data_IF_251317796139
#
_entry.id   IF_251317796139
#
_cell.length_a   1.000
_cell.length_b   1.000
_cell.length_c   1.000
_cell.angle_alpha   90.00
_cell.angle_beta   90.00
_cell.angle_gamma   90.00
#
_symmetry.space_group_name_H-M   'P 1'
#
loop_
_entity.id
_entity.type
_entity.pdbx_description
1 polymer ?
#
# COMPACT_ATOMS: atom_id res chain seq x y z
N UNK A 1 -27.53 0.83 25.48
CA UNK A 1 -26.45 1.42 25.34
C UNK A 1 -26.49 1.10 23.70
N UNK A 2 -26.82 2.23 23.27
CA UNK A 2 -26.51 2.56 21.77
C UNK A 2 -24.80 2.75 21.59
N UNK A 3 -24.45 1.55 21.00
CA UNK A 3 -23.11 1.85 19.94
C UNK A 3 -22.94 2.96 18.80
N UNK A 4 -22.56 3.74 18.41
CA UNK A 4 -22.46 4.51 17.78
C UNK A 4 -21.12 4.34 17.15
N UNK A 5 -21.57 3.36 15.75
CA UNK A 5 -20.49 3.39 14.94
C UNK A 5 -19.89 4.51 13.76
N UNK A 6 -18.71 5.55 14.63
CA UNK A 6 -18.29 6.37 13.25
C UNK A 6 -18.10 5.98 12.39
N UNK A 7 -18.72 5.99 10.92
CA UNK A 7 -18.26 5.53 9.61
C UNK A 7 -17.09 6.73 9.21
N UNK A 8 -16.08 6.59 8.78
CA UNK A 8 -15.04 7.33 8.87
C UNK A 8 -15.22 7.21 6.69
N UNK A 9 -15.54 8.16 6.47
CA UNK A 9 -15.44 8.21 4.84
C UNK A 9 -14.22 8.82 4.67
N UNK A 10 -13.56 7.95 3.77
CA UNK A 10 -12.44 8.06 3.17
C UNK A 10 -12.55 8.76 2.16
N UNK A 11 -12.31 10.34 2.32
CA UNK A 11 -12.32 11.36 1.07
C UNK A 11 -10.45 11.39 0.24
N UNK A 12 -10.80 11.52 -1.22
CA UNK A 12 -9.60 11.15 -1.78
C UNK A 12 -9.81 12.46 -2.78
N UNK A 13 -8.86 13.61 -2.92
CA UNK A 13 -8.93 14.89 -3.00
C UNK A 13 -8.28 14.58 -4.81
N UNK A 14 -9.04 14.50 -5.51
CA UNK A 14 -8.60 14.55 -6.62
C UNK A 14 -8.48 16.59 -7.47
N UNK A 15 -7.36 16.93 -6.94
CA UNK A 15 -7.47 18.75 -8.06
C UNK A 15 -6.99 18.56 -9.43
N UNK A 16 -8.14 18.88 -9.48
CA UNK A 16 -8.48 19.19 -11.09
C UNK A 16 -7.66 21.36 -11.34
N UNK A 17 -6.69 21.32 -11.35
CA UNK A 17 -6.23 22.52 -12.08
C UNK A 17 -4.73 22.71 -12.92
N UNK A 18 -5.59 23.02 -14.50
CA UNK A 18 -4.64 23.54 -15.30
C UNK A 18 -5.42 23.05 -16.65
N UNK A 19 -5.38 24.71 -17.12
CA UNK A 19 -5.92 24.39 -18.62
C UNK A 19 -4.73 23.66 -19.99
N UNK A 20 -5.52 22.93 -20.68
CA UNK A 20 -4.93 22.06 -21.73
C UNK A 20 -5.62 23.27 -23.19
N UNK A 21 -4.27 23.66 -23.48
CA UNK A 21 -4.62 24.32 -25.06
C UNK A 21 -4.84 22.70 -25.82
N UNK A 22 -5.43 22.94 -26.27
CA UNK A 22 -6.13 22.23 -28.11
C UNK A 22 -4.67 21.79 -28.56
N UNK A 23 -5.06 19.81 -28.85
CA UNK A 23 -4.41 19.72 -30.66
C UNK A 23 -6.09 19.42 -31.26
N UNK A 24 -6.55 19.70 -32.44
CA UNK A 24 -7.79 19.16 -32.86
C UNK A 24 -7.47 17.74 -33.70
N UNK A 25 -8.42 16.62 -33.80
CA UNK A 25 -8.40 16.61 -35.15
C UNK A 25 -10.22 16.07 -35.67
N UNK A 26 -10.23 16.44 -36.58
CA UNK A 26 -12.02 16.37 -37.30
C UNK A 26 -12.27 15.17 -37.32
N UNK A 27 -13.37 14.94 -36.91
CA UNK A 27 -14.19 14.50 -38.30
C UNK A 27 -16.29 14.87 -38.02
N UNK A 28 -16.18 15.30 -39.18
CA UNK A 28 -17.40 16.07 -39.21
C UNK A 28 -18.54 15.05 -39.64
N UNK A 29 -20.19 15.32 -39.20
CA UNK A 29 -21.26 14.72 -40.02
C UNK A 29 -22.58 15.51 -39.38
N UNK A 30 -22.71 16.23 -39.94
CA UNK A 30 -24.09 17.23 -39.70
C UNK A 30 -25.30 16.43 -39.51
N UNK A 31 -26.23 16.36 -38.60
CA UNK A 31 -27.76 15.91 -38.32
C UNK A 31 -27.98 17.03 -37.49
N UNK A 32 -29.42 18.01 -37.88
CA UNK A 32 -29.77 18.69 -37.56
C UNK A 32 -30.99 18.53 -37.02
N UNK A 33 -30.70 19.06 -35.57
CA UNK A 33 -32.11 19.41 -35.06
C UNK A 33 -32.08 20.61 -33.86
N UNK A 34 -33.04 21.16 -33.94
CA UNK A 34 -33.11 22.82 -33.41
C UNK A 34 -34.15 22.09 -31.95
N UNK A 35 -32.99 22.68 -30.11
CA UNK A 35 -33.40 22.31 -28.90
C UNK A 35 -32.71 22.90 -28.84
N UNK A 36 -33.30 24.11 -27.50
CA UNK A 36 -33.42 25.51 -26.99
C UNK A 36 -31.86 25.03 -26.15
N UNK A 37 -30.47 25.72 -26.02
CA UNK A 37 -29.34 25.37 -25.88
C UNK A 37 -29.53 25.96 -23.81
N UNK A 38 -29.44 24.82 -23.34
CA UNK A 38 -29.03 24.65 -22.08
C UNK A 38 -27.22 24.84 -22.09
N UNK A 39 -26.71 26.26 -22.09
CA UNK A 39 -25.39 25.62 -21.76
C UNK A 39 -25.20 24.73 -20.12
N UNK A 40 -24.87 23.69 -20.83
CA UNK A 40 -24.42 22.84 -19.53
C UNK A 40 -22.74 23.09 -19.29
N UNK A 41 -22.57 24.05 -18.45
CA UNK A 41 -21.04 24.32 -17.79
C UNK A 41 -20.81 22.79 -17.60
N UNK A 42 -19.33 22.69 -18.14
CA UNK A 42 -18.81 21.12 -17.60
C UNK A 42 -18.65 21.03 -16.28
N UNK A 43 -18.59 19.83 -15.68
CA UNK A 43 -18.85 19.29 -14.28
C UNK A 43 -17.86 19.42 -13.77
N UNK A 44 -18.17 20.49 -12.90
CA UNK A 44 -16.71 21.13 -12.02
C UNK A 44 -16.55 20.38 -10.64
N UNK A 45 -16.88 18.66 -10.53
CA UNK A 45 -16.55 18.09 -9.64
C UNK A 45 -14.40 17.79 -8.86
N UNK A 46 -14.09 18.50 -8.04
CA UNK A 46 -12.79 18.07 -7.58
C UNK A 46 -12.73 16.63 -6.56
N UNK A 47 -13.67 16.83 -6.42
CA UNK A 47 -13.35 15.45 -5.38
C UNK A 47 -14.24 14.24 -5.68
N UNK A 48 -13.70 13.14 -5.39
CA UNK A 48 -14.47 11.74 -5.87
C UNK A 48 -14.32 10.62 -4.23
N UNK A 49 -15.46 10.81 -3.45
CA UNK A 49 -15.72 10.26 -1.71
C UNK A 49 -16.44 8.90 -2.64
N UNK A 50 -15.77 8.30 -1.83
CA UNK A 50 -16.27 6.63 -1.56
C UNK A 50 -17.26 6.28 -0.27
N UNK A 51 -18.52 6.60 -0.57
CA UNK A 51 -19.63 6.87 0.43
C UNK A 51 -19.78 5.45 0.70
N UNK A 52 -20.08 4.51 1.76
CA UNK A 52 -20.91 3.64 2.44
C UNK A 52 -21.80 3.54 2.53
N UNK A 53 -22.87 3.19 2.35
CA UNK A 53 -24.51 2.92 2.51
C UNK A 53 -24.83 1.38 2.59
N UNK A 54 -25.20 1.15 3.20
CA UNK A 54 -26.52 0.36 4.00
C UNK A 54 -25.82 -1.00 2.60
N UNK A 55 -26.24 -0.89 1.53
CA UNK A 55 -26.10 -1.86 0.31
C UNK A 55 -24.80 -2.54 -0.16
N UNK A 56 -23.76 -1.04 0.12
CA UNK A 56 -22.60 -0.78 -0.90
C UNK A 56 -21.58 0.11 -0.53
N UNK A 57 -20.71 0.30 -1.39
CA UNK A 57 -19.61 1.36 -1.69
C UNK A 57 -20.03 2.25 -3.03
N UNK A 58 -20.26 3.50 -2.79
CA UNK A 58 -20.65 3.80 -3.69
C UNK A 58 -19.52 5.44 -4.00
N UNK A 59 -19.33 5.45 -5.33
CA UNK A 59 -18.54 6.53 -5.22
C UNK A 59 -19.18 7.69 -5.94
N UNK A 60 -19.18 8.70 -5.37
CA UNK A 60 -19.81 10.18 -5.46
C UNK A 60 -18.77 11.40 -5.58
N UNK A 61 -18.94 12.83 -6.38
CA UNK A 61 -18.39 13.46 -6.37
C UNK A 61 -19.07 14.78 -6.13
N UNK A 62 -17.96 15.48 -5.37
CA UNK A 62 -18.12 16.93 -5.02
C UNK A 62 -17.54 18.05 -5.52
N UNK A 63 -17.82 19.35 -5.32
CA UNK A 63 -17.08 20.55 -5.66
C UNK A 63 -16.10 20.99 -4.22
N UNK A 64 -16.82 20.72 -3.09
CA UNK A 64 -16.01 21.17 -2.26
C UNK A 64 -16.49 19.90 -1.18
N UNK A 65 -15.35 19.99 -0.11
CA UNK A 65 -15.49 19.32 1.01
C UNK A 65 -16.05 20.03 2.08
N UNK A 66 -15.97 21.04 2.12
CA UNK A 66 -16.10 21.90 3.20
C UNK A 66 -18.04 22.21 3.43
N UNK A 67 -18.31 22.16 2.37
CA UNK A 67 -19.72 23.03 2.14
C UNK A 67 -20.68 21.69 1.69
N UNK A 68 -22.01 21.90 1.72
CA UNK A 68 -22.66 21.01 0.73
C UNK A 68 -23.62 19.85 1.00
N UNK A 69 -24.23 19.40 0.69
CA UNK A 69 -24.87 18.01 0.99
C UNK A 69 -24.21 16.56 -0.54
N UNK A 70 -23.86 15.75 -0.21
CA UNK A 70 -23.64 14.90 -1.25
C UNK A 70 -25.06 13.70 -0.85
N UNK A 71 -25.77 13.44 -2.06
CA UNK A 71 -26.38 12.45 -1.80
C UNK A 71 -25.75 11.18 -2.75
N UNK A 72 -26.32 9.84 -2.06
CA UNK A 72 -25.80 8.09 -3.04
C UNK A 72 -26.96 7.90 -4.01
N UNK A 73 -27.95 8.78 -3.06
CA UNK A 73 -28.90 7.93 -4.43
C UNK A 73 -29.68 8.62 -5.47
N UNK A 74 -29.08 7.84 -6.63
CA UNK A 74 -29.31 8.45 -7.86
C UNK A 74 -28.16 9.13 -8.57
N UNK A 75 -27.05 9.48 -7.74
CA UNK A 75 -25.79 10.30 -7.97
C UNK A 75 -24.42 9.09 -7.73
N UNK A 76 -24.76 8.05 -6.96
CA UNK A 76 -23.38 7.53 -6.93
C UNK A 76 -23.41 6.34 -8.20
N UNK A 77 -21.80 5.90 -8.24
CA UNK A 77 -21.78 4.89 -9.10
C UNK A 77 -21.25 3.32 -8.02
N UNK A 78 -21.38 2.74 -8.41
CA UNK A 78 -21.48 1.13 -7.33
C UNK A 78 -19.64 1.33 -7.73
N UNK A 79 -19.16 0.79 -6.31
CA UNK A 79 -17.83 0.31 -6.60
C UNK A 79 -17.94 -1.02 -5.75
N UNK A 80 -18.37 -2.22 -6.32
CA UNK A 80 -18.87 -3.32 -5.66
C UNK A 80 -17.10 -4.04 -5.05
N UNK A 81 -17.42 -4.20 -3.75
CA UNK A 81 -16.26 -4.88 -3.03
C UNK A 81 -15.37 -4.14 -2.95
N UNK A 82 -15.27 -2.97 -2.86
CA UNK A 82 -13.77 -2.25 -3.16
C UNK A 82 -13.31 -1.76 -1.76
N UNK A 83 -11.93 -2.30 -1.46
CA UNK A 83 -11.53 -2.44 -0.28
C UNK A 83 -10.25 -1.21 -0.12
N UNK A 84 -9.69 -1.16 -1.32
CA UNK A 84 -8.42 -0.56 -1.51
C UNK A 84 -8.40 0.32 -2.58
N UNK A 85 -7.84 1.26 -2.89
CA UNK A 85 -8.19 2.75 -3.78
C UNK A 85 -6.63 3.23 -4.46
N UNK A 86 -6.34 3.26 -5.22
CA UNK A 86 -5.53 4.00 -6.50
C UNK A 86 -5.65 4.82 -7.21
N UNK A 87 -5.18 6.30 -7.22
CA UNK A 87 -5.06 7.12 -7.76
C UNK A 87 -3.96 7.52 -8.99
N UNK A 88 -4.90 7.35 -9.80
CA UNK A 88 -3.60 7.73 -10.96
C UNK A 88 -3.85 9.00 -11.72
N UNK A 89 -2.70 9.82 -11.69
CA UNK A 89 -3.22 11.16 -12.44
C UNK A 89 -4.24 11.69 -11.70
N UNK A 90 -4.96 12.40 -13.08
CA UNK A 90 -6.78 13.07 -11.93
C UNK A 90 -7.47 12.63 -12.85
N UNK A 91 -7.47 11.60 -13.67
CA UNK A 91 -8.56 10.72 -14.20
C UNK A 91 -9.39 9.78 -14.33
N UNK A 92 -8.29 8.87 -13.53
CA UNK A 92 -8.58 7.36 -13.02
C UNK A 92 -8.37 7.28 -11.84
N UNK A 93 -9.36 6.17 -11.30
CA UNK A 93 -9.68 5.58 -9.76
C UNK A 93 -9.33 4.28 -10.45
N UNK A 94 -8.86 3.15 -9.18
CA UNK A 94 -8.69 2.21 -9.40
C UNK A 94 -9.43 1.80 -8.00
N UNK A 95 -10.76 0.75 -7.81
CA UNK A 95 -11.28 -0.14 -6.68
C UNK A 95 -10.42 -1.30 -6.76
N UNK A 96 -9.74 -1.54 -5.79
CA UNK A 96 -9.06 -2.91 -5.40
C UNK A 96 -9.76 -3.71 -4.50
N UNK A 97 -10.36 -4.98 -5.01
CA UNK A 97 -11.55 -5.70 -3.82
C UNK A 97 -10.13 -6.48 -3.18
N UNK A 98 -9.86 -6.85 -2.02
CA UNK A 98 -9.72 -7.92 -1.11
C UNK A 98 -10.07 -9.03 -0.77
N UNK A 99 -9.82 -10.16 -1.10
CA UNK A 99 -10.54 -11.36 -1.07
C UNK A 99 -10.11 -12.30 -0.18
N UNK A 100 -9.83 -11.86 1.12
CA UNK A 100 -9.50 -12.81 2.11
C UNK A 100 -8.04 -13.38 1.62
N UNK A 101 -7.26 -12.59 1.23
CA UNK A 101 -6.11 -13.61 0.89
C UNK A 101 -6.24 -14.76 -0.63
N UNK A 102 -7.14 -14.39 -1.15
CA UNK A 102 -7.53 -15.32 -2.29
C UNK A 102 -7.07 -14.04 -3.79
N UNK A 103 -7.31 -14.35 -4.90
CA UNK A 103 -7.09 -13.76 -5.92
C UNK A 103 -8.90 -12.62 -6.28
N UNK A 104 -8.56 -11.44 -6.25
CA UNK A 104 -9.47 -10.55 -5.79
C UNK A 104 -9.75 -9.59 -7.76
N UNK A 105 -10.72 -9.17 -7.33
CA UNK A 105 -11.22 -7.96 -8.82
C UNK A 105 -10.73 -6.76 -8.67
N UNK A 106 -10.51 -5.98 -9.51
CA UNK A 106 -10.75 -4.40 -9.59
C UNK A 106 -11.04 -4.09 -10.28
N UNK A 107 -11.38 -3.03 -10.46
CA UNK A 107 -12.22 -2.03 -11.59
C UNK A 107 -11.86 -0.59 -11.26
N UNK A 108 -11.42 -0.66 -12.66
CA UNK A 108 -11.10 1.61 -12.93
C UNK A 108 -12.37 2.09 -13.29
N UNK A 109 -12.13 3.39 -12.77
CA UNK A 109 -13.14 4.49 -12.71
C UNK A 109 -12.74 5.49 -13.37
N UNK A 110 -13.33 6.07 -14.34
CA UNK A 110 -12.69 7.37 -14.97
C UNK A 110 -13.87 8.57 -14.64
N UNK A 111 -13.68 9.83 -14.36
CA UNK A 111 -14.54 10.89 -14.35
C UNK A 111 -14.77 11.37 -16.09
N UNK A 112 -16.01 11.41 -15.86
CA UNK A 112 -17.01 12.06 -16.74
C UNK A 112 -16.80 14.03 -16.62
N UNK A 113 -15.63 14.47 -17.38
CA UNK A 113 -15.65 15.96 -17.64
C UNK A 113 -16.55 16.27 -17.75
N UNK A 114 -17.70 15.68 -18.54
CA UNK A 114 -18.76 16.83 -19.27
C UNK A 114 -20.06 17.02 -18.44
N UNK A 115 -20.14 15.78 -17.08
CA UNK A 115 -21.34 15.61 -16.32
C UNK A 115 -20.83 15.54 -14.83
N UNK A 116 -19.70 15.80 -14.72
CA UNK A 116 -18.47 15.91 -13.28
C UNK A 116 -18.84 14.65 -12.47
N UNK A 117 -19.34 13.24 -13.10
CA UNK A 117 -20.17 12.07 -12.41
C UNK A 117 -18.53 10.80 -12.60
N UNK A 118 -18.64 9.84 -11.82
CA UNK A 118 -17.53 9.13 -11.72
C UNK A 118 -18.50 7.80 -12.77
N UNK A 119 -17.90 7.19 -13.79
CA UNK A 119 -18.16 5.62 -14.62
C UNK A 119 -16.90 4.67 -14.52
N UNK A 120 -17.42 3.84 -14.14
CA UNK A 120 -16.90 2.48 -14.24
C UNK A 120 -16.08 2.45 -15.98
N UNK A 121 -15.05 2.18 -15.86
CA UNK A 121 -14.46 1.58 -16.94
C UNK A 121 -14.16 0.59 -17.33
N UNK A 122 -13.39 -0.09 -16.98
CA UNK A 122 -12.94 -1.36 -16.90
C UNK A 122 -12.71 -2.59 -16.00
N UNK A 123 -13.25 -3.81 -15.74
CA UNK A 123 -12.84 -4.51 -14.66
C UNK A 123 -11.61 -5.56 -15.04
N UNK A 124 -10.88 -5.45 -13.72
CA UNK A 124 -9.29 -6.63 -13.88
C UNK A 124 -9.43 -7.40 -13.11
N UNK A 125 -8.68 -8.86 -13.22
CA UNK A 125 -8.33 -9.61 -12.16
C UNK A 125 -7.02 -9.61 -11.65
N UNK A 126 -6.84 -9.96 -10.23
CA UNK A 126 -5.91 -9.74 -9.27
C UNK A 126 -5.58 -11.38 -8.75
N UNK A 127 -4.07 -11.24 -8.84
CA UNK A 127 -3.81 -12.19 -7.56
C UNK A 127 -3.58 -12.10 -6.28
N UNK A 128 -3.65 -12.53 -5.13
CA UNK A 128 -3.33 -11.86 -3.98
C UNK A 128 -2.89 -10.67 -3.85
N UNK A 129 -3.44 -9.43 -3.10
CA UNK A 129 -3.04 -8.60 -2.65
C UNK A 129 -2.70 -7.93 -0.94
N UNK A 130 -1.11 -8.09 -1.14
CA UNK A 130 -0.30 -7.56 0.02
C UNK A 130 0.14 -6.19 -0.02
N UNK A 131 0.28 -5.53 -1.07
CA UNK A 131 0.84 -3.98 -1.10
C UNK A 131 0.41 -3.53 -2.66
N UNK A 132 0.29 -2.45 -2.98
CA UNK A 132 -0.05 -1.64 -3.82
C UNK A 132 0.20 -0.41 -4.30
N UNK A 133 0.29 0.30 -5.38
CA UNK A 133 0.50 1.67 -5.73
C UNK A 133 0.74 1.42 -7.12
N UNK A 134 1.49 2.80 -7.15
CA UNK A 134 1.53 3.17 -9.14
C UNK A 134 3.21 3.59 -9.01
N UNK A 135 3.52 2.82 -10.76
CA UNK A 135 4.98 2.83 -11.25
C UNK A 135 4.64 3.09 -12.64
N UNK A 136 5.22 4.24 -13.11
CA UNK A 136 5.10 4.73 -14.40
C UNK A 136 3.71 4.56 -15.01
N UNK A 137 2.98 4.19 -15.92
CA UNK A 137 1.92 3.98 -16.80
C UNK A 137 1.11 2.68 -16.05
N UNK A 138 1.98 2.05 -15.21
CA UNK A 138 0.68 0.71 -14.76
C UNK A 138 0.29 1.00 -13.13
N UNK A 139 -0.65 0.49 -12.63
CA UNK A 139 -1.25 -0.11 -11.66
C UNK A 139 -0.47 -1.15 -10.72
N UNK A 140 0.30 -1.51 -9.69
CA UNK A 140 0.62 -2.68 -9.34
C UNK A 140 0.58 -3.10 -8.18
N UNK A 141 0.39 -4.31 -7.86
CA UNK A 141 -0.01 -5.19 -7.19
C UNK A 141 0.87 -5.90 -6.45
N UNK A 142 1.23 -6.65 -5.40
CA UNK A 142 2.12 -7.31 -5.14
C UNK A 142 1.90 -8.76 -4.07
N UNK A 143 2.54 -9.35 -3.97
CA UNK A 143 2.19 -10.68 -2.74
C UNK A 143 3.00 -11.41 -2.40
N UNK A 144 3.51 -11.57 -1.19
CA UNK A 144 3.82 -13.27 -1.13
C UNK A 144 3.49 -14.04 -1.53
N UNK A 145 4.46 -15.16 -1.84
CA UNK A 145 3.56 -17.04 -2.38
C UNK A 145 4.45 -17.57 -2.49
N UNK A 146 4.20 -19.13 -1.93
CA UNK A 146 4.67 -19.98 -2.05
C UNK A 146 5.16 -20.90 -3.27
N UNK A 147 6.27 -21.57 -3.72
CA UNK A 147 6.07 -22.23 -4.81
C UNK A 147 6.79 -21.74 -5.87
N UNK A 148 7.87 -21.10 -5.20
CA UNK A 148 8.58 -20.88 -6.52
C UNK A 148 9.74 -22.18 -6.95
N UNK A 149 10.01 -22.20 -8.27
CA UNK A 149 11.09 -22.62 -9.03
C UNK A 149 12.98 -23.53 -7.62
N UNK A 150 12.75 -22.51 -7.16
CA UNK A 150 14.27 -22.91 -6.10
C UNK A 150 13.83 -23.26 -4.73
N UNK A 151 14.62 -24.77 -4.95
CA UNK A 151 14.28 -25.89 -3.77
C UNK A 151 15.65 -25.51 -3.06
N UNK A 152 15.56 -26.06 -1.52
CA UNK A 152 16.80 -26.56 -0.91
C UNK A 152 16.76 -27.74 -0.87
N UNK A 153 17.85 -28.31 -0.24
CA UNK A 153 17.92 -29.58 -0.10
C UNK A 153 17.20 -30.63 0.54
N UNK A 154 16.65 -30.55 0.90
CA UNK A 154 14.90 -30.97 1.85
C UNK A 154 13.47 -30.57 0.75
N UNK A 155 13.62 -30.34 -0.01
CA UNK A 155 12.14 -30.01 -0.88
C UNK A 155 11.70 -29.02 -0.72
N UNK A 156 12.13 -28.01 0.51
CA UNK A 156 11.06 -26.44 0.56
C UNK A 156 11.15 -26.05 -0.92
N UNK A 157 10.32 -25.49 -0.47
CA UNK A 157 11.00 -24.07 -1.44
C UNK A 157 10.32 -22.86 -1.18
N UNK A 158 11.45 -22.31 -1.95
CA UNK A 158 11.38 -20.26 -1.68
C UNK A 158 10.61 -19.58 -1.82
N UNK A 159 10.08 -18.50 -0.76
CA UNK A 159 8.55 -17.98 -1.47
C UNK A 159 9.30 -16.78 -2.22
N UNK A 160 8.20 -16.54 -3.17
CA UNK A 160 8.81 -15.10 -4.06
C UNK A 160 7.46 -14.39 -3.90
N UNK A 161 7.83 -12.90 -4.15
CA UNK A 161 7.14 -11.76 -4.41
C UNK A 161 6.73 -11.99 -6.06
N UNK A 162 4.99 -11.98 -5.64
CA UNK A 162 4.75 -11.95 -7.31
C UNK A 162 4.29 -10.57 -7.34
N UNK A 163 4.39 -10.11 -8.86
CA UNK A 163 3.99 -8.91 -9.22
C UNK A 163 3.18 -9.06 -10.26
N UNK A 164 1.56 -8.08 -10.20
CA UNK A 164 1.00 -7.60 -11.38
C UNK A 164 0.84 -6.12 -11.80
N UNK A 165 1.48 -5.99 -13.12
CA UNK A 165 1.45 -4.82 -13.66
C UNK A 165 0.33 -4.47 -14.52
N UNK A 166 -0.85 -3.23 -14.45
CA UNK A 166 -1.81 -3.13 -14.78
C UNK A 166 -1.68 -1.88 -15.54
N UNK A 167 -1.27 -1.87 -17.04
CA UNK A 167 -1.38 -0.62 -17.92
C UNK A 167 -2.44 -0.08 -17.79
N UNK A 168 -2.65 1.50 -17.65
CA UNK A 168 -3.74 2.41 -17.22
C UNK A 168 -4.37 2.82 -18.44
N UNK A 169 -3.31 2.71 -19.65
CA UNK A 169 -3.86 3.21 -20.67
C UNK A 169 -4.37 2.32 -21.63
N UNK A 170 -3.29 1.13 -22.08
CA UNK A 170 -3.86 0.11 -22.70
C UNK A 170 -5.05 -0.92 -21.87
N UNK A 171 -4.48 -1.34 -21.13
CA UNK A 171 -5.64 -2.26 -19.92
C UNK A 171 -4.96 -3.40 -19.77
N UNK A 172 -3.76 -3.64 -20.38
CA UNK A 172 -2.54 -4.70 -20.60
C UNK A 172 -2.56 -4.94 -19.27
N UNK A 173 -2.42 -6.12 -19.03
CA UNK A 173 -1.38 -6.57 -17.56
C UNK A 173 -0.36 -7.56 -17.94
N UNK A 174 0.69 -7.74 -17.11
CA UNK A 174 1.64 -8.58 -17.64
C UNK A 174 2.07 -9.38 -15.96
N UNK A 175 2.82 -10.10 -15.59
CA UNK A 175 3.44 -10.35 -14.47
C UNK A 175 5.05 -10.77 -14.49
N UNK A 176 5.67 -10.50 -13.11
CA UNK A 176 7.04 -10.54 -12.58
C UNK A 176 6.67 -11.50 -11.50
N UNK A 177 8.14 -11.73 -11.20
CA UNK A 177 8.33 -12.65 -9.74
C UNK A 177 9.52 -12.64 -9.48
N UNK A 178 9.87 -11.98 -8.25
CA UNK A 178 11.18 -12.30 -7.99
C UNK A 178 11.39 -12.82 -6.03
N UNK A 179 11.99 -13.71 -5.94
CA UNK A 179 12.73 -14.73 -4.44
C UNK A 179 12.92 -13.67 -3.34
N UNK A 180 11.70 -13.87 -2.29
CA UNK A 180 11.69 -12.99 -1.21
C UNK A 180 12.69 -13.44 -0.27
N UNK A 181 13.04 -15.09 -0.55
CA UNK A 181 13.91 -15.52 0.79
C UNK A 181 15.74 -14.84 0.40
N UNK A 182 15.93 -14.20 2.05
CA UNK A 182 17.16 -13.42 1.68
C UNK A 182 17.19 -12.29 1.37
N UNK A 183 16.43 -11.38 0.56
CA UNK A 183 16.43 -10.41 -0.35
C UNK A 183 17.08 -9.04 0.58
N UNK A 184 17.23 -9.43 1.75
CA UNK A 184 17.94 -8.26 2.96
C UNK A 184 19.19 -9.02 2.98
N UNK A 185 19.61 -10.03 2.59
CA UNK A 185 21.01 -10.69 2.93
C UNK A 185 20.90 -11.21 4.45
N UNK A 186 19.97 -11.27 4.72
CA UNK A 186 19.86 -11.10 6.37
C UNK A 186 19.31 -12.86 6.64
N UNK A 187 18.59 -13.97 5.45
CA UNK A 187 18.24 -15.23 5.17
C UNK A 187 16.70 -14.57 5.65
N UNK A 188 16.09 -13.88 5.96
CA UNK A 188 14.52 -13.76 5.97
C UNK A 188 13.96 -13.77 4.79
N UNK A 189 12.70 -13.83 5.04
CA UNK A 189 11.59 -13.59 3.85
C UNK A 189 11.14 -11.93 3.48
N UNK A 190 10.96 -11.46 2.92
CA UNK A 190 10.60 -10.26 2.55
C UNK A 190 8.97 -10.21 2.27
N UNK A 191 7.85 -8.85 2.93
CA UNK A 191 7.20 -8.15 2.14
C UNK A 191 6.89 -7.32 1.93
N UNK A 192 6.80 -7.00 0.52
CA UNK A 192 7.18 -5.12 0.72
C UNK A 192 5.59 -4.81 1.27
N UNK A 193 5.39 -3.18 1.36
CA UNK A 193 4.07 -2.37 2.39
C UNK A 193 4.98 -1.10 1.80
N UNK A 194 3.58 -0.78 0.93
CA UNK A 194 3.76 0.28 -0.31
C UNK A 194 4.24 1.16 -1.28
N UNK A 195 3.74 1.28 -2.49
CA UNK A 195 4.61 1.97 -3.19
C UNK A 195 4.30 3.31 -3.95
N UNK A 196 5.87 3.75 -3.64
CA UNK A 196 5.28 5.38 -3.98
C UNK A 196 6.92 5.65 -4.89
N UNK A 197 6.07 5.95 -6.35
CA UNK A 197 6.62 6.10 -6.78
C UNK A 197 6.82 8.31 -6.76
N UNK A 198 8.29 8.64 -6.87
CA UNK A 198 9.13 10.13 -6.35
C UNK A 198 10.47 9.73 -6.94
N UNK A 199 10.64 11.55 -7.25
CA UNK A 199 11.99 11.80 -7.82
C UNK A 199 12.54 11.03 -9.15
N UNK A 200 12.01 10.42 -9.61
CA UNK A 200 11.65 9.49 -10.85
C UNK A 200 12.38 8.03 -10.39
N UNK A 201 11.90 7.75 -9.36
CA UNK A 201 12.22 6.53 -8.51
C UNK A 201 11.19 6.21 -7.70
N UNK A 202 11.42 4.40 -7.72
CA UNK A 202 10.10 3.59 -6.94
C UNK A 202 10.60 3.50 -5.75
N UNK A 203 9.96 3.74 -4.71
CA UNK A 203 10.29 3.27 -3.19
C UNK A 203 9.09 2.44 -2.68
N UNK A 204 9.74 1.74 -1.78
CA UNK A 204 8.61 0.78 -1.15
C UNK A 204 9.81 -0.09 0.31
N UNK A 205 8.51 0.00 1.18
CA UNK A 205 9.14 -0.46 2.23
C UNK A 205 9.37 -2.27 2.42
N UNK A 206 10.26 -2.20 2.74
CA UNK A 206 10.80 -3.93 2.86
C UNK A 206 10.57 -4.74 3.94
N UNK A 207 9.53 -5.25 4.60
CA UNK A 207 9.46 -5.97 6.24
C UNK A 207 9.51 -6.95 6.27
N UNK A 208 10.77 -7.14 6.79
CA UNK A 208 11.82 -8.78 7.41
C UNK A 208 10.72 -9.79 8.13
N UNK A 209 10.30 -10.79 7.63
CA UNK A 209 8.98 -11.17 7.95
C UNK A 209 9.69 -12.57 8.78
N UNK A 210 10.98 -13.11 9.36
CA UNK A 210 11.54 -14.38 10.03
C UNK A 210 11.86 -15.08 8.75
N UNK A 211 11.89 -16.03 8.78
CA UNK A 211 12.70 -17.40 7.84
C UNK A 211 11.61 -18.27 7.97
N UNK A 212 11.25 -18.87 6.62
CA UNK A 212 10.53 -19.95 6.40
C UNK A 212 11.58 -21.20 6.15
N UNK A 213 11.45 -22.63 6.35
CA UNK A 213 12.39 -23.60 6.20
C UNK A 213 12.93 -23.81 5.18
N UNK A 214 12.93 -23.12 4.02
CA UNK A 214 13.74 -23.13 2.80
C UNK A 214 15.17 -21.86 3.54
N UNK A 215 14.59 -20.68 4.33
CA UNK A 215 15.58 -20.16 4.74
C UNK A 215 16.57 -20.79 5.79
N UNK A 216 16.00 -21.12 6.58
CA UNK A 216 16.55 -21.56 8.09
C UNK A 216 17.46 -23.09 7.58
N UNK A 217 16.82 -23.82 6.40
CA UNK A 217 18.26 -25.04 5.88
C UNK A 217 18.97 -24.04 4.66
N UNK A 218 18.85 -23.28 4.29
CA UNK A 218 19.69 -22.72 3.17
C UNK A 218 20.59 -21.43 3.70
N UNK A 219 20.28 -21.03 4.90
CA UNK A 219 20.64 -19.87 5.74
C UNK A 219 21.39 -19.76 6.85
N UNK A 220 21.90 -20.86 7.25
CA UNK A 220 21.73 -21.07 9.01
C UNK A 220 23.11 -19.97 9.41
N UNK A 221 23.71 -20.14 8.46
CA UNK A 221 24.65 -18.71 9.34
C UNK A 221 23.96 -17.47 9.77
N UNK A 222 22.51 -17.48 8.89
CA UNK A 222 21.98 -16.07 9.02
C UNK A 222 21.00 -16.11 10.74
N UNK A 223 21.08 -17.33 11.23
CA UNK A 223 20.15 -17.50 12.10
C UNK A 223 21.11 -16.84 13.60
N UNK A 224 20.25 -15.61 14.26
CA UNK A 224 21.09 -15.18 15.35
C UNK A 224 21.10 -15.61 16.64
N UNK A 225 20.05 -16.49 17.09
CA UNK A 225 20.02 -17.32 17.90
C UNK A 225 19.37 -18.77 17.70
N UNK A 226 19.62 -19.78 17.61
CA UNK A 226 18.67 -21.05 17.50
C UNK A 226 17.17 -21.10 17.74
N UNK A 227 17.32 -20.83 19.13
CA UNK A 227 16.19 -20.96 20.04
C UNK A 227 15.06 -20.05 19.71
N UNK A 228 15.32 -19.25 18.07
CA UNK A 228 14.09 -18.75 17.84
C UNK A 228 13.31 -19.49 16.63
N UNK A 229 13.96 -20.95 16.27
CA UNK A 229 13.31 -21.80 15.37
C UNK A 229 12.48 -22.80 16.36
N UNK A 230 10.85 -22.35 16.11
CA UNK A 230 9.63 -22.58 16.39
C UNK A 230 9.73 -24.85 16.45
N UNK A 231 9.48 -24.97 17.78
CA UNK A 231 9.66 -26.55 18.53
C UNK A 231 8.53 -27.02 18.04
N UNK A 232 7.33 -26.02 17.59
CA UNK A 232 5.69 -26.93 17.21
C UNK A 232 5.45 -25.77 16.12
N UNK A 233 4.13 -26.86 15.66
CA UNK A 233 3.31 -25.59 14.46
C UNK A 233 2.47 -24.61 16.01
N UNK A 234 2.12 -23.41 15.65
CA UNK A 234 1.13 -22.53 16.03
C UNK A 234 0.95 -21.50 15.24
N UNK A 235 0.09 -20.17 16.07
CA UNK A 235 -0.04 -19.25 15.33
C UNK A 235 -1.86 -19.38 15.05
N UNK A 236 -2.51 -18.39 14.17
CA UNK A 236 -3.30 -18.50 13.77
C UNK A 236 -3.31 -17.10 12.36
N UNK A 237 -4.23 -17.91 11.45
CA UNK A 237 -4.10 -17.18 10.18
C UNK A 237 -3.23 -16.69 9.54
N UNK A 238 -2.46 -15.18 8.94
CA UNK A 238 -1.60 -14.94 8.19
C UNK A 238 -1.06 -14.66 9.48
N UNK A 239 -0.55 -15.05 10.52
CA UNK A 239 0.31 -15.79 11.47
C UNK A 239 0.63 -17.11 11.78
N UNK A 240 0.08 -17.89 11.36
CA UNK A 240 0.08 -19.46 11.56
C UNK A 240 1.66 -19.80 11.23
N UNK A 241 2.23 -20.96 11.96
CA UNK A 241 3.57 -21.31 11.17
C UNK A 241 3.48 -22.64 11.98
N UNK A 242 4.95 -23.59 11.44
CA UNK A 242 4.84 -24.67 11.56
C UNK A 242 5.98 -25.12 11.98
N UNK A 243 6.44 -25.94 12.60
CA UNK A 243 8.11 -25.96 13.68
C UNK A 243 9.21 -26.46 12.57
N UNK A 244 10.28 -25.49 12.87
CA UNK A 244 11.36 -25.55 11.78
C UNK A 244 11.55 -24.14 11.21
N UNK A 245 10.42 -23.22 11.62
CA UNK A 245 10.37 -21.87 11.03
C UNK A 245 10.77 -20.84 12.14
N UNK A 246 11.42 -19.76 11.72
CA UNK A 246 11.56 -18.36 12.78
C UNK A 246 9.84 -17.62 11.75
N UNK A 247 9.36 -18.05 12.85
CA UNK A 247 7.78 -16.80 12.63
C UNK A 247 7.52 -15.42 12.36
N UNK A 248 8.61 -14.83 13.49
CA UNK A 248 8.86 -13.35 13.53
C UNK A 248 10.48 -12.95 13.09
N UNK A 249 10.53 -11.54 12.60
CA UNK A 249 11.48 -10.71 12.32
C UNK A 249 12.89 -11.09 13.73
N UNK A 250 13.76 -11.10 13.34
CA UNK A 250 15.02 -11.14 13.95
C UNK A 250 15.82 -9.68 14.63
N UNK A 251 15.40 -8.91 13.27
CA UNK A 251 15.60 -7.78 14.05
C UNK A 251 14.51 -6.48 12.89
N UNK A 252 13.47 -6.45 14.57
CA UNK A 252 12.40 -5.99 15.13
C UNK A 252 12.72 -4.29 15.26
N UNK A 253 13.94 -4.10 15.04
CA UNK A 253 14.46 -2.42 15.27
C UNK A 253 15.17 -2.09 14.11
N UNK A 254 14.96 -2.76 13.20
CA UNK A 254 15.49 -1.92 11.86
C UNK A 254 14.49 -1.96 10.88
N UNK A 255 14.25 -0.44 10.23
CA UNK A 255 13.44 -0.52 8.56
C UNK A 255 14.71 -0.34 7.63
N UNK A 256 13.79 -1.16 6.70
CA UNK A 256 14.17 -1.14 5.12
C UNK A 256 13.59 -0.81 4.12
N UNK A 257 14.17 0.27 3.05
CA UNK A 257 13.55 0.49 1.71
C UNK A 257 14.06 0.29 0.80
N UNK A 258 13.63 -0.15 0.00
CA UNK A 258 14.39 -0.33 -1.78
C UNK A 258 14.30 0.71 -2.56
N UNK A 259 14.79 0.86 -3.35
CA UNK A 259 14.98 2.06 -4.01
C UNK A 259 14.96 1.72 -5.75
N UNK A 260 14.46 1.68 -6.33
CA UNK A 260 14.39 1.11 -7.83
C UNK A 260 14.15 2.71 -8.80
N UNK A 261 15.50 2.07 -9.64
CA UNK A 261 15.63 3.36 -10.47
C UNK A 261 14.96 3.00 -11.90
N UNK A 262 14.70 1.74 -12.08
CA UNK A 262 14.46 1.26 -13.57
C UNK A 262 13.15 1.24 -13.95
N UNK A 263 12.48 0.43 -14.12
CA UNK A 263 10.77 0.34 -14.96
C UNK A 263 10.45 -1.12 -13.88
N UNK A 264 11.25 -1.61 -13.36
CA UNK A 264 10.56 -3.47 -13.14
C UNK A 264 11.34 -3.75 -11.71
N UNK A 265 10.85 -5.19 -11.47
CA UNK A 265 10.96 -4.97 -10.19
C UNK A 265 12.41 -6.49 -10.02
N UNK A 266 12.41 -6.80 -11.53
CA UNK A 266 13.92 -7.29 -12.33
C UNK A 266 15.17 -6.85 -11.98
N UNK A 267 15.05 -5.26 -11.44
CA UNK A 267 16.72 -4.76 -11.51
C UNK A 267 16.96 -5.22 -9.78
N UNK A 268 18.09 -4.87 -9.47
CA UNK A 268 18.83 -4.58 -8.01
C UNK A 268 18.32 -3.64 -7.52
N UNK A 269 17.65 -3.51 -6.13
CA UNK A 269 17.29 -1.86 -5.92
C UNK A 269 18.62 -1.81 -5.04
N UNK A 270 18.61 -0.32 -4.37
CA UNK A 270 19.21 0.03 -3.34
C UNK A 270 18.46 -0.08 -1.98
N UNK A 271 19.34 -1.07 -1.20
CA UNK A 271 18.25 -1.24 0.13
C UNK A 271 19.25 0.00 0.90
N UNK A 272 18.28 0.78 1.56
CA UNK A 272 18.94 1.57 2.97
C UNK A 272 18.15 1.42 3.95
N UNK A 273 19.02 1.60 5.00
CA UNK A 273 18.31 0.86 6.18
C UNK A 273 18.66 1.75 7.48
N UNK A 274 17.46 1.66 8.56
CA UNK A 274 17.65 2.89 9.80
C UNK A 274 17.22 1.16 10.85
N UNK A 275 17.91 2.35 12.02
CA UNK A 275 18.10 1.92 13.37
C UNK A 275 17.16 2.77 14.01
N UNK A 276 16.55 3.45 13.83
CA UNK A 276 15.85 4.79 14.33
C UNK A 276 14.31 4.66 14.69
N UNK A 277 13.72 3.92 13.64
CA UNK A 277 12.22 2.98 13.71
C UNK A 277 12.56 1.52 12.91
N UNK A 278 11.46 0.58 13.93
CA UNK A 278 11.30 -0.71 13.43
C UNK A 278 10.54 -1.52 12.72
N UNK A 279 10.51 -1.79 11.79
CA UNK A 279 9.59 -2.91 11.32
C UNK A 279 9.24 -4.08 11.65
N UNK A 280 8.14 -4.33 12.07
CA UNK A 280 7.56 -5.63 12.42
C UNK A 280 6.78 -6.42 11.83
N UNK A 281 6.41 -7.78 11.48
CA UNK A 281 5.58 -8.49 10.91
C UNK A 281 4.64 -8.42 11.80
N UNK A 282 3.66 -9.39 11.30
CA UNK A 282 1.98 -10.15 11.92
C UNK A 282 0.90 -9.25 11.91
N UNK A 283 -0.32 -9.68 11.78
CA UNK A 283 -1.47 -8.78 12.53
C UNK A 283 -1.11 -7.39 12.58
N UNK A 284 -1.84 -6.29 12.31
CA UNK A 284 -2.06 -4.75 12.19
C UNK A 284 -0.17 -4.34 12.28
N UNK A 285 0.88 -4.79 11.85
CA UNK A 285 2.24 -4.75 11.60
C UNK A 285 2.39 -4.48 10.32
N UNK A 286 3.79 -4.03 10.13
CA UNK A 286 4.37 -2.89 9.31
C UNK A 286 3.87 -3.10 7.61
N UNK A 287 3.90 -4.65 7.41
CA UNK A 287 3.47 -5.47 6.23
C UNK A 287 2.25 -5.58 5.50
N UNK A 288 1.07 -4.72 6.61
CA UNK A 288 0.19 -5.05 5.84
C UNK A 288 -0.53 -3.32 5.55
N UNK A 289 0.31 -2.41 6.04
CA UNK A 289 -0.40 -0.78 5.59
C UNK A 289 1.04 0.36 5.18
N UNK A 290 0.70 0.51 4.25
CA UNK A 290 1.39 1.83 3.43
C UNK A 290 2.16 2.78 4.85
N UNK A 291 3.31 2.73 4.88
CA UNK A 291 3.79 3.69 5.70
C UNK A 291 5.17 4.73 5.23
N UNK A 292 5.14 4.58 4.01
CA UNK A 292 5.89 5.53 2.86
C UNK A 292 5.10 5.82 2.16
N UNK A 293 5.41 7.39 2.41
CA UNK A 293 4.91 9.07 1.63
C UNK A 293 5.81 9.26 1.05
N UNK A 294 5.76 9.89 -0.16
CA UNK A 294 6.37 11.08 -0.72
C UNK A 294 5.46 12.43 -0.14
N UNK A 295 6.36 13.40 0.16
CA UNK A 295 5.80 14.85 0.23
C UNK A 295 5.80 15.49 -0.90
N UNK A 296 5.34 16.76 -1.17
CA UNK A 296 5.10 17.62 -2.07
C UNK A 296 6.56 18.38 -2.79
N UNK A 297 7.23 17.98 -1.49
CA UNK A 297 9.06 18.76 -2.33
C UNK A 297 9.73 17.45 -2.61
N UNK A 298 8.89 16.53 -2.88
CA UNK A 298 9.87 15.18 -3.14
C UNK A 298 10.34 14.50 -1.67
N UNK A 299 10.68 14.93 -0.22
CA UNK A 299 11.01 13.92 0.62
C UNK A 299 10.09 12.83 0.77
N UNK A 300 10.87 12.00 0.76
CA UNK A 300 10.02 10.43 1.47
C UNK A 300 9.79 10.43 3.19
N UNK A 301 8.93 10.39 3.23
CA UNK A 301 8.63 10.11 5.15
C UNK A 301 8.33 8.49 5.25
N UNK A 302 8.96 8.10 6.07
CA UNK A 302 9.05 6.28 6.79
C UNK A 302 8.81 6.43 8.32
N UNK A 303 7.29 6.08 8.07
CA UNK A 303 6.37 5.71 9.42
C UNK A 303 6.51 4.21 9.72
N UNK A 304 6.64 4.57 11.12
CA UNK A 304 6.62 2.76 11.81
C UNK A 304 5.92 2.87 12.98
N UNK A 305 4.82 2.22 13.10
CA UNK A 305 4.13 2.11 14.24
C UNK A 305 4.41 1.47 15.98
N UNK A 306 6.01 0.92 15.66
CA UNK A 306 6.80 0.58 16.97
C UNK A 306 6.13 -0.45 17.51
N UNK A 307 5.49 -1.51 16.67
CA UNK A 307 4.47 -2.58 16.97
C UNK A 307 6.21 -4.21 17.00
N UNK A 308 7.11 -3.58 17.57
CA UNK A 308 8.53 -4.57 17.28
C UNK A 308 8.30 -5.09 18.99
N UNK A 309 7.43 -4.26 19.80
CA UNK A 309 7.61 -4.09 21.39
C UNK A 309 6.70 -5.15 21.65
N UNK A 310 5.43 -5.57 20.77
CA UNK A 310 4.26 -6.23 21.18
C UNK A 310 4.77 -7.55 21.15
N UNK A 311 4.77 -8.40 22.78
CA UNK A 311 5.10 -9.72 22.89
C UNK A 311 3.56 -10.57 21.61
N UNK A 312 4.31 -11.67 21.88
CA UNK A 312 3.97 -13.19 20.65
C UNK A 312 2.94 -13.87 22.16
N UNK A 313 1.82 -14.49 21.89
CA UNK A 313 0.91 -14.60 22.69
C UNK A 313 1.70 -16.05 23.10
N UNK A 314 2.67 -16.81 22.28
CA UNK A 314 3.34 -17.92 22.48
C UNK A 314 3.66 -18.07 23.38
N UNK A 315 3.81 -19.03 24.35
CA UNK A 315 5.22 -18.96 25.68
C UNK A 315 5.75 -20.50 25.47
N UNK A 316 5.41 -20.75 24.07
CA UNK A 316 6.75 -21.82 23.70
C UNK A 316 7.24 -21.43 22.58
N UNK A 317 7.51 -20.22 22.02
CA UNK A 317 7.95 -19.36 20.99
C UNK A 317 8.78 -17.69 21.25
N UNK A 318 9.75 -18.33 21.25
CA UNK A 318 11.20 -17.25 21.18
C UNK A 318 10.58 -15.97 20.49
N UNK A 319 11.23 -14.91 20.93
CA UNK A 319 11.38 -14.21 20.06
C UNK A 319 12.22 -12.83 20.19
N UNK A 320 12.65 -11.98 19.09
CA UNK A 320 13.21 -11.19 19.50
C UNK A 320 12.31 -9.85 19.75
N UNK A 321 12.56 -9.04 20.75
CA UNK A 321 11.59 -7.91 21.10
C UNK A 321 12.16 -6.73 20.61
N UNK A 322 11.24 -6.14 19.78
CA UNK A 322 11.72 -4.70 19.76
C UNK A 322 11.82 -3.27 20.65
N UNK A 323 12.35 -1.97 20.79
CA UNK A 323 13.09 -1.03 21.51
C UNK A 323 12.02 0.13 21.49
N UNK A 324 11.81 -0.10 19.78
CA UNK A 324 11.61 1.30 19.03
C UNK A 324 10.18 2.06 19.41
N UNK A 325 9.62 3.51 19.73
CA UNK A 325 8.24 3.62 19.71
C UNK A 325 7.88 3.97 17.82
N UNK A 326 6.48 4.24 18.07
CA UNK A 326 6.19 4.67 16.84
C UNK A 326 6.70 5.89 16.49
N UNK A 327 7.54 6.31 15.09
CA UNK A 327 8.16 7.15 14.41
C UNK A 327 8.33 7.08 13.29
N UNK A 328 9.13 8.70 12.90
CA UNK A 328 8.94 8.65 11.47
C UNK A 328 10.56 9.14 11.04
N UNK A 329 10.92 8.70 9.92
CA UNK A 329 12.07 9.29 9.45
C UNK A 329 11.98 9.56 7.99
N UNK A 330 13.59 10.17 7.40
CA UNK A 330 13.05 11.27 6.33
C UNK A 330 14.35 10.51 5.47
N UNK A 331 14.01 10.20 3.91
CA UNK A 331 14.65 10.60 2.84
C UNK A 331 14.30 11.85 2.05
N UNK A 332 15.67 12.70 2.27
CA UNK A 332 15.49 13.94 1.15
C UNK A 332 15.14 13.74 -0.43
N UNK A 333 14.98 14.30 -0.63
CA UNK A 333 14.58 14.78 -2.38
C UNK A 333 15.61 14.10 -3.33
N UNK A 334 15.96 13.15 -3.83
CA UNK A 334 16.71 12.66 -4.85
C UNK A 334 17.58 11.71 -4.02
N UNK A 335 17.85 11.80 -2.46
CA UNK A 335 18.86 11.28 -2.29
C UNK A 335 18.24 9.44 -2.24
N UNK A 336 19.35 8.78 -1.47
CA UNK A 336 19.40 7.29 -1.44
C UNK A 336 19.61 6.80 0.02
N UNK A 337 19.45 7.57 0.59
CA UNK A 337 19.76 7.25 2.21
C UNK A 337 19.28 8.24 3.09
N UNK A 338 18.55 7.90 4.59
CA UNK A 338 18.14 8.24 5.24
C UNK A 338 18.88 9.46 5.92
N UNK A 339 18.16 10.20 6.30
CA UNK A 339 18.25 11.73 6.46
C UNK A 339 18.95 11.44 8.31
N UNK A 340 19.99 11.64 8.64
CA UNK A 340 21.01 11.56 9.77
C UNK A 340 20.33 12.39 10.96
N UNK A 341 19.80 13.50 10.12
CA UNK A 341 19.16 14.34 11.15
C UNK A 341 17.87 14.81 11.39
N UNK A 342 16.74 13.67 10.93
CA UNK A 342 15.58 13.81 10.69
C UNK A 342 15.44 12.54 11.81
N UNK A 343 14.26 12.54 12.97
CA UNK A 343 13.98 11.92 13.69
C UNK A 343 12.98 12.50 14.27
N UNK A 344 11.60 11.58 14.16
CA UNK A 344 10.60 12.26 15.41
C UNK A 344 9.42 11.19 16.02
N UNK A 345 9.80 11.10 17.58
CA UNK A 345 9.00 9.94 18.22
C UNK A 345 7.57 10.74 18.66
N UNK A 346 6.35 10.10 17.41
CA UNK A 346 5.20 10.31 17.81
C UNK A 346 4.63 10.18 18.83
N UNK A 347 4.97 8.93 19.44
CA UNK A 347 4.18 8.66 21.17
C UNK A 347 4.71 9.87 21.72
N UNK A 348 6.22 9.94 21.62
CA UNK A 348 6.54 11.55 22.84
C UNK A 348 5.79 13.05 22.49
N UNK A 349 5.94 13.05 21.07
CA UNK A 349 5.55 14.19 20.29
C UNK A 349 4.06 14.78 20.18
N UNK A 350 2.91 13.30 20.66
CA UNK A 350 1.58 12.98 20.14
C UNK A 350 0.83 12.44 20.93
N UNK A 351 0.46 12.04 21.42
CA UNK A 351 -0.81 11.10 22.25
C UNK A 351 -0.28 10.53 23.23
N UNK A 352 1.25 9.72 23.53
CA UNK A 352 1.21 8.41 23.98
C UNK A 352 1.21 7.20 23.68
N UNK A 353 0.26 7.51 22.39
CA UNK A 353 0.28 5.92 22.56
C UNK A 353 0.50 5.57 20.65
N UNK A 354 1.10 4.47 20.56
CA UNK A 354 1.26 3.85 18.91
C UNK A 354 0.33 4.24 18.00
N UNK A 355 1.20 4.51 17.40
CA UNK A 355 0.61 4.92 15.84
C UNK A 355 0.34 3.74 15.07
N UNK A 356 -1.45 3.91 14.29
CA UNK A 356 -1.58 3.03 13.51
C UNK A 356 -1.52 2.48 11.77
N UNK A 357 -2.39 3.86 11.73
CA UNK A 357 -1.86 3.99 10.16
C UNK A 357 -1.72 5.66 9.84
N UNK A 358 -1.20 5.90 8.56
CA UNK A 358 -0.83 7.30 8.10
C UNK A 358 -0.96 7.62 6.92
N UNK A 359 -1.50 8.93 6.52
CA UNK A 359 -1.84 9.21 4.93
C UNK A 359 -1.13 10.94 4.93
N UNK A 360 -0.62 10.68 3.07
CA UNK A 360 -0.01 12.35 3.26
C UNK A 360 -1.53 12.66 2.53
N UNK A 361 -1.76 14.24 3.44
CA UNK A 361 -2.76 15.33 2.50
C UNK A 361 -1.97 15.96 1.66
N UNK A 362 -1.02 16.51 2.02
CA UNK A 362 -0.66 18.07 1.25
C UNK A 362 0.74 18.12 2.24
N UNK A 363 1.38 18.81 0.87
CA UNK A 363 2.96 19.67 1.67
C UNK A 363 3.63 18.89 2.56
N UNK A 364 4.09 18.37 3.34
CA UNK A 364 3.98 18.02 4.15
C UNK A 364 3.13 17.50 5.38
N UNK A 365 1.94 17.92 5.36
CA UNK A 365 0.71 17.26 6.69
C UNK A 365 0.86 15.85 6.23
N UNK A 366 0.46 15.46 7.42
CA UNK A 366 -0.01 13.77 7.58
C UNK A 366 -1.01 13.66 8.48
N UNK A 367 -1.92 12.71 8.10
CA UNK A 367 -2.67 12.49 8.58
C UNK A 367 -2.65 11.02 9.49
N UNK A 368 -2.20 11.06 10.52
CA UNK A 368 -2.46 10.15 11.75
C UNK A 368 -3.32 9.50 12.39
N UNK A 369 -3.92 8.46 12.34
CA UNK A 369 -4.72 6.87 13.07
C UNK A 369 -3.87 7.24 14.61
N UNK A 370 -4.13 7.36 15.39
CA UNK A 370 -3.22 6.97 16.45
C UNK A 370 -4.06 5.97 17.64
N UNK A 371 -3.79 5.00 18.11
CA UNK A 371 -4.39 4.12 19.48
C UNK A 371 -4.45 4.97 19.96
N UNK A 372 -5.83 5.08 21.16
CA UNK A 372 -6.54 6.04 22.16
C UNK A 372 -5.66 5.24 23.59
N UNK A 373 -5.45 4.00 23.64
CA UNK A 373 -5.11 3.19 24.49
C UNK A 373 -3.80 2.36 24.19
N UNK A 374 -2.67 1.91 25.22
CA UNK A 374 -1.38 1.13 24.97
C UNK A 374 -1.48 -0.48 25.04
#
# INVERSE_FOLDING_TARGET
MEKRFFTWALAAALCVGGALTSCSDDDTTPDGGNGNGGTTTPGTSKYVIAAKADEGTYLVTSESLDEGTVTVLGNGTEAIGASYWIFYGQQYLFGLQYNDGNAGTGTSYALNAATGKVKEAREYTFNRITTYGTWGDNVITCSTNDGSQEKDTQGNFAKYLQFNYLNVHSGNTTTGKRIAENFLGNGEIVSFAGFVEANGKLYTSVVPMGMSHYGVNTFPEKITDRDLIAKSDGGSGSGKYTAGQIPSTQYPDNAFIAIYSGDSFDETPVIVKTDKIGFASGRKKSQYYQTIWAADNGDLYVFSPGYGRTATSSADLKKVTGQLPSGVVRIKAGETQFDANYYYNLEEQGTGHPMFRCWHITADYFLLQMYSEG
#
